data_IF_571545018726
#
_entry.id   IF_571545018726
#
_cell.length_a   1.000
_cell.length_b   1.000
_cell.length_c   1.000
_cell.angle_alpha   90.00
_cell.angle_beta   90.00
_cell.angle_gamma   90.00
#
_symmetry.space_group_name_H-M   'P 1'
#
loop_
_entity.id
_entity.type
_entity.pdbx_description
1 polymer ?
#
# COMPACT_ATOMS: atom_id res chain seq x y z
N UNK A 1 7.41 -25.14 -25.33
CA UNK A 1 6.80 -24.15 -24.60
C UNK A 1 6.94 -22.83 -24.36
N UNK A 2 6.32 -21.48 -24.24
CA UNK A 2 6.66 -20.84 -24.62
C UNK A 2 6.61 -19.74 -23.38
N UNK A 3 8.09 -19.58 -23.04
CA UNK A 3 8.73 -19.02 -21.60
C UNK A 3 7.44 -17.66 -21.69
N UNK A 4 7.00 -17.73 -20.29
CA UNK A 4 6.75 -16.11 -19.71
C UNK A 4 8.17 -15.11 -19.32
N UNK A 5 7.41 -14.25 -19.58
CA UNK A 5 8.36 -12.96 -19.40
C UNK A 5 8.45 -12.74 -17.56
N UNK A 6 9.87 -12.27 -17.10
CA UNK A 6 9.87 -11.76 -15.87
C UNK A 6 9.11 -10.83 -15.49
N UNK A 7 8.43 -11.05 -14.40
CA UNK A 7 7.41 -9.75 -13.91
C UNK A 7 8.73 -9.15 -13.44
N UNK A 8 8.69 -7.87 -13.52
CA UNK A 8 9.73 -6.43 -13.09
C UNK A 8 8.64 -5.44 -12.19
N UNK A 9 7.19 -6.13 -12.07
CA UNK A 9 6.82 -5.13 -11.69
C UNK A 9 6.22 -4.78 -9.94
N UNK A 10 5.27 -5.31 -9.38
CA UNK A 10 4.98 -5.52 -7.97
C UNK A 10 5.05 -7.31 -8.17
N UNK A 11 4.40 -8.04 -6.84
CA UNK A 11 3.95 -9.60 -7.02
C UNK A 11 2.33 -10.07 -6.64
N UNK A 12 1.94 -9.02 -7.28
CA UNK A 12 1.01 -9.47 -7.52
C UNK A 12 -0.07 -10.46 -9.00
N UNK A 13 -0.77 -11.74 -8.30
CA UNK A 13 -1.17 -12.27 -9.56
C UNK A 13 -2.38 -11.21 -10.75
N UNK A 14 -2.33 -11.84 -11.70
CA UNK A 14 -3.23 -11.04 -12.53
C UNK A 14 -4.56 -10.67 -11.94
N UNK A 15 -5.38 -11.22 -11.44
CA UNK A 15 -6.61 -11.19 -10.76
C UNK A 15 -6.70 -9.93 -10.04
N UNK A 16 -5.79 -9.92 -9.13
CA UNK A 16 -5.15 -9.19 -8.01
C UNK A 16 -4.55 -8.00 -8.65
N UNK A 17 -3.90 -7.88 -9.65
CA UNK A 17 -3.24 -6.66 -10.46
C UNK A 17 -4.78 -5.94 -11.30
N UNK A 18 -5.38 -6.53 -11.31
CA UNK A 18 -6.79 -5.80 -12.56
C UNK A 18 -7.36 -5.47 -11.47
N UNK A 19 -7.88 -5.94 -10.38
CA UNK A 19 -8.39 -5.21 -9.38
C UNK A 19 -7.86 -4.18 -8.59
N UNK A 20 -6.93 -3.83 -8.68
CA UNK A 20 -6.05 -2.42 -8.04
C UNK A 20 -5.78 -1.72 -8.83
N UNK A 21 -6.52 -1.70 -10.53
CA UNK A 21 -6.27 -0.51 -11.21
C UNK A 21 -7.78 0.34 -11.20
N UNK A 22 -8.79 -0.09 -10.38
CA UNK A 22 -9.98 0.80 -10.04
C UNK A 22 -9.77 2.02 -9.69
N UNK A 23 -9.86 3.21 -10.18
CA UNK A 23 -10.12 4.00 -10.23
C UNK A 23 -10.68 4.88 -8.37
N UNK A 24 -11.65 4.32 -7.74
CA UNK A 24 -12.21 4.40 -6.56
C UNK A 24 -11.81 2.83 -5.80
N UNK A 25 -11.98 3.50 -4.72
CA UNK A 25 -12.06 1.87 -3.80
C UNK A 25 -12.50 2.53 -2.13
N UNK A 26 -12.90 1.05 -1.52
CA UNK A 26 -13.32 2.03 0.50
C UNK A 26 -12.12 1.23 0.78
N UNK A 27 -11.80 1.76 2.28
CA UNK A 27 -11.37 1.29 2.85
C UNK A 27 -11.96 1.18 3.91
N UNK A 28 -11.93 0.36 4.82
CA UNK A 28 -12.57 -0.07 6.46
C UNK A 28 -11.30 0.42 7.41
N UNK A 29 -10.75 1.29 7.64
CA UNK A 29 -9.51 1.38 8.30
C UNK A 29 -9.96 0.74 9.94
N UNK A 30 -8.65 0.17 10.28
CA UNK A 30 -8.78 -0.37 11.80
C UNK A 30 -9.05 0.77 12.50
N UNK A 31 -9.70 0.38 13.84
CA UNK A 31 -10.11 1.65 14.81
C UNK A 31 -8.70 2.35 15.64
N UNK A 32 -8.44 3.53 15.60
CA UNK A 32 -7.53 4.19 16.37
C UNK A 32 -7.37 4.31 17.85
N UNK A 33 -5.87 4.26 18.12
CA UNK A 33 -6.06 4.08 19.67
C UNK A 33 -6.49 5.83 19.97
N UNK A 34 -6.37 6.09 21.32
CA UNK A 34 -6.81 7.18 21.72
C UNK A 34 -5.72 8.82 21.78
N UNK A 35 -4.65 8.27 21.50
CA UNK A 35 -3.31 8.70 21.06
C UNK A 35 -3.35 9.49 19.77
N UNK A 36 -3.52 8.21 18.65
CA UNK A 36 -3.89 8.91 17.31
C UNK A 36 -4.62 9.76 17.11
N UNK A 37 -5.87 9.60 17.82
CA UNK A 37 -6.89 10.24 17.80
C UNK A 37 -6.72 11.80 17.50
N UNK A 38 -5.44 12.24 18.71
CA UNK A 38 -5.16 13.43 18.71
C UNK A 38 -4.44 14.46 17.94
N UNK A 39 -4.17 13.48 16.54
CA UNK A 39 -3.41 13.40 15.69
C UNK A 39 -4.38 13.79 14.43
N UNK A 40 -4.68 15.51 14.00
CA UNK A 40 -5.52 15.52 12.86
C UNK A 40 -5.14 14.97 11.68
N UNK A 41 -4.27 14.49 11.18
CA UNK A 41 -3.52 14.41 9.78
C UNK A 41 -2.70 12.76 9.75
N UNK A 42 -3.75 11.49 10.48
CA UNK A 42 -3.15 10.63 10.03
C UNK A 42 -3.86 9.74 9.13
N UNK A 43 -3.66 9.40 8.30
CA UNK A 43 -3.85 8.03 6.83
C UNK A 43 -3.90 6.84 7.70
N UNK A 44 -5.46 6.26 6.66
CA UNK A 44 -5.11 4.24 6.84
C UNK A 44 -4.09 4.02 6.74
N UNK A 45 -3.53 3.23 7.49
CA UNK A 45 -2.05 1.90 7.12
C UNK A 45 -2.70 1.23 6.26
N UNK A 46 -4.12 0.69 6.20
CA UNK A 46 -4.68 -0.07 4.81
C UNK A 46 -4.49 0.35 3.94
N UNK A 47 -4.48 2.14 3.43
CA UNK A 47 -4.51 2.90 2.23
C UNK A 47 -2.80 2.58 1.95
N UNK A 48 -2.09 2.92 3.05
CA UNK A 48 -0.31 2.74 2.64
C UNK A 48 -0.26 1.42 2.08
N UNK A 49 -0.29 0.76 2.75
CA UNK A 49 -0.32 -0.57 2.59
C UNK A 49 -0.51 -0.97 0.98
N UNK A 50 -1.76 -0.62 0.76
CA UNK A 50 -2.38 -1.06 -0.61
C UNK A 50 -1.31 -0.55 -1.52
N UNK A 51 -0.90 1.06 -1.73
CA UNK A 51 -0.03 1.67 -2.43
C UNK A 51 1.19 0.80 -2.21
N UNK A 52 1.98 0.74 -1.17
CA UNK A 52 3.29 0.22 -1.23
C UNK A 52 3.64 -1.05 -2.25
N UNK A 53 2.45 -2.06 -1.91
CA UNK A 53 2.27 -3.59 -2.05
C UNK A 53 2.07 -3.35 -4.07
N UNK A 54 1.08 -2.22 -4.75
CA UNK A 54 1.07 -1.72 -5.72
C UNK A 54 2.19 -1.15 -6.62
N UNK A 55 2.76 -0.36 -6.13
CA UNK A 55 4.27 0.62 -6.48
C UNK A 55 5.38 -0.54 -6.41
N UNK A 56 5.40 -1.19 -5.21
CA UNK A 56 7.09 -1.90 -5.14
C UNK A 56 6.72 -3.32 -4.98
N UNK A 57 8.09 -3.98 -5.10
CA UNK A 57 7.70 -5.37 -5.07
C UNK A 57 8.07 -5.72 -3.34
N UNK A 58 8.38 -7.23 -2.90
CA UNK A 58 9.16 -7.18 -1.83
C UNK A 58 10.62 -6.87 -2.01
N UNK A 59 10.99 -6.83 -0.56
CA UNK A 59 12.69 -6.06 -0.58
C UNK A 59 13.02 -4.60 -1.29
N UNK A 60 11.93 -4.16 -2.09
CA UNK A 60 12.51 -2.78 -2.43
C UNK A 60 12.21 -1.81 -1.32
N UNK A 61 12.52 -0.93 -1.95
CA UNK A 61 13.11 0.15 -0.94
C UNK A 61 11.90 1.31 -0.99
N UNK A 62 11.45 1.97 0.23
CA UNK A 62 10.49 2.66 0.11
C UNK A 62 11.07 4.16 0.97
N UNK A 63 10.98 5.25 -0.09
CA UNK A 63 11.72 6.70 0.47
C UNK A 63 10.43 7.45 0.91
N UNK A 64 9.95 7.83 2.46
CA UNK A 64 9.10 8.75 2.49
C UNK A 64 9.30 9.48 3.83
N UNK A 65 10.27 10.43 3.28
CA UNK A 65 10.54 11.72 3.82
C UNK A 65 9.98 13.02 4.71
N UNK A 66 8.47 12.64 4.55
CA UNK A 66 7.31 13.55 4.91
C UNK A 66 6.57 12.38 5.98
N UNK A 67 7.29 11.33 6.22
CA UNK A 67 5.96 10.33 7.07
C UNK A 67 5.35 10.35 8.25
N UNK A 68 5.21 11.73 8.99
CA UNK A 68 4.80 12.14 9.84
C UNK A 68 4.46 11.62 10.92
N UNK A 69 3.85 11.04 10.76
CA UNK A 69 2.79 10.19 12.34
C UNK A 69 3.34 8.96 11.98
N UNK A 70 4.02 8.48 10.75
CA UNK A 70 4.45 6.72 10.67
C UNK A 70 3.25 6.24 10.29
N UNK A 71 2.41 6.30 9.22
CA UNK A 71 1.30 5.52 8.55
C UNK A 71 1.88 4.74 7.31
N UNK A 72 3.21 5.61 6.64
CA UNK A 72 3.65 4.77 6.09
C UNK A 72 5.17 3.31 6.58
N UNK A 73 5.04 4.03 8.17
CA UNK A 73 5.90 2.58 8.52
C UNK A 73 5.52 1.29 8.94
N UNK A 74 4.63 0.52 8.05
CA UNK A 74 3.41 -0.37 8.02
C UNK A 74 3.82 -1.68 8.22
#
# INVERSE_FOLDING_TARGET
>A
MVQKPKNTLNDLDAKSWVKSTKSWFVINPRSRSREQLSHPAKYPEELVQRFVTYFTKQDGWVLDPFAGVGSTLV
#
